data_IF_124783007555
#
_entry.id   IF_124783007555
#
_cell.length_a   1.000
_cell.length_b   1.000
_cell.length_c   1.000
_cell.angle_alpha   90.00
_cell.angle_beta   90.00
_cell.angle_gamma   90.00
#
_symmetry.space_group_name_H-M   'P 1'
#
loop_
_entity.id
_entity.type
_entity.pdbx_description
1 polymer ?
#
# COMPACT_ATOMS: atom_id res chain seq x y z
N UNK A 1 -24.80 -15.41 -2.79
CA UNK A 1 -23.84 -16.28 -4.07
C UNK A 1 -22.41 -15.87 -3.43
N UNK A 2 -22.04 -17.25 -3.14
CA UNK A 2 -20.44 -18.00 -3.18
C UNK A 2 -19.28 -16.91 -3.54
N UNK A 3 -18.94 -16.17 -2.63
CA UNK A 3 -17.04 -15.45 -3.10
C UNK A 3 -16.44 -16.71 -3.65
N UNK A 4 -16.40 -16.54 -5.05
CA UNK A 4 -15.73 -17.23 -5.62
C UNK A 4 -14.63 -17.42 -5.27
N UNK A 5 -13.77 -18.41 -4.19
CA UNK A 5 -12.29 -17.80 -4.69
C UNK A 5 -11.44 -17.61 -5.44
N UNK A 6 -10.94 -16.29 -5.49
CA UNK A 6 -9.81 -16.18 -6.63
C UNK A 6 -8.66 -16.84 -6.89
N UNK A 7 -8.27 -17.05 -7.98
CA UNK A 7 -7.36 -17.63 -7.98
C UNK A 7 -6.05 -16.86 -8.14
N UNK A 8 -4.98 -17.25 -7.95
CA UNK A 8 -3.42 -16.54 -8.05
C UNK A 8 -3.59 -16.01 -9.32
N UNK A 9 -3.16 -14.90 -9.27
CA UNK A 9 -3.61 -14.35 -11.10
C UNK A 9 -4.50 -13.85 -11.87
N UNK A 10 -5.74 -13.82 -11.00
CA UNK A 10 -6.93 -13.06 -10.78
C UNK A 10 -6.96 -11.46 -10.60
N UNK A 11 -7.95 -10.44 -11.44
CA UNK A 11 -7.85 -9.37 -10.95
C UNK A 11 -8.25 -9.35 -9.63
N UNK A 12 -7.94 -8.72 -8.29
CA UNK A 12 -8.56 -8.36 -7.21
C UNK A 12 -9.02 -7.11 -6.88
N UNK A 13 -7.98 -6.38 -7.20
CA UNK A 13 -8.26 -4.91 -7.87
C UNK A 13 -8.45 -4.29 -9.34
N UNK A 14 -9.49 -3.72 -9.41
CA UNK A 14 -9.59 -3.11 -11.14
C UNK A 14 -10.05 -1.51 -10.32
N UNK A 15 -8.74 -0.53 -11.02
CA UNK A 15 -9.51 0.94 -10.72
C UNK A 15 -9.48 1.05 -12.05
N UNK A 16 -10.54 1.88 -12.54
CA UNK A 16 -11.42 2.23 -14.10
C UNK A 16 -11.37 3.80 -14.50
N UNK A 17 -10.50 4.30 -15.43
CA UNK A 17 -10.68 5.67 -15.54
C UNK A 17 -10.72 6.60 -13.98
N UNK A 18 -10.11 6.39 -12.67
CA UNK A 18 -10.48 7.19 -11.78
C UNK A 18 -10.33 8.69 -12.03
N UNK A 19 -10.99 9.81 -11.60
CA UNK A 19 -11.14 11.20 -11.98
C UNK A 19 -11.06 11.71 -10.32
N UNK A 20 -10.44 12.73 -9.88
CA UNK A 20 -10.59 13.46 -8.80
C UNK A 20 -10.31 15.29 -8.41
N UNK A 21 -10.37 15.64 -8.59
CA UNK A 21 -10.03 17.60 -8.21
C UNK A 21 -10.39 18.05 -6.83
N UNK A 22 -9.25 18.63 -7.04
CA UNK A 22 -9.60 19.47 -5.33
C UNK A 22 -9.49 21.02 -5.62
N UNK A 23 -10.54 21.84 -5.35
CA UNK A 23 -10.51 23.17 -5.43
C UNK A 23 -10.19 23.46 -7.15
N UNK A 24 -10.28 23.13 -8.27
CA UNK A 24 -10.19 23.10 -9.00
C UNK A 24 -8.69 22.19 -9.98
N UNK A 25 -7.99 22.28 -8.92
CA UNK A 25 -6.86 21.15 -9.55
C UNK A 25 -7.20 19.75 -9.04
N UNK A 26 -6.89 19.38 -10.42
CA UNK A 26 -6.88 17.68 -10.84
C UNK A 26 -6.10 17.06 -10.45
N UNK A 27 -6.16 16.54 -9.25
CA UNK A 27 -5.15 15.08 -8.59
C UNK A 27 -5.18 14.17 -9.07
N UNK A 28 -6.11 13.52 -9.67
CA UNK A 28 -6.31 12.48 -10.42
C UNK A 28 -6.63 12.48 -11.73
N UNK A 29 -6.41 11.83 -13.06
CA UNK A 29 -7.10 12.43 -13.97
C UNK A 29 -7.18 11.15 -14.37
N UNK A 30 -8.37 10.64 -14.82
CA UNK A 30 -8.59 8.63 -15.77
C UNK A 30 -7.78 7.67 -15.67
N UNK A 31 -6.88 7.89 -14.37
CA UNK A 31 -6.13 6.96 -13.67
C UNK A 31 -6.79 5.35 -13.67
N UNK A 32 -5.90 4.55 -14.67
CA UNK A 32 -6.76 3.15 -14.70
C UNK A 32 -5.18 2.42 -13.77
N UNK A 33 -5.41 1.38 -13.16
CA UNK A 33 -4.57 0.20 -12.81
C UNK A 33 -5.71 -0.99 -12.69
N UNK A 34 -4.74 -2.12 -12.60
CA UNK A 34 -5.14 -3.96 -12.24
C UNK A 34 -4.39 -4.25 -11.15
N UNK A 35 -4.55 -5.27 -9.96
CA UNK A 35 -3.81 -5.59 -9.01
C UNK A 35 -4.18 -7.15 -8.99
N UNK A 36 -3.07 -8.01 -9.59
CA UNK A 36 -3.50 -9.41 -9.56
C UNK A 36 -3.18 -10.04 -7.66
N UNK A 37 -4.57 -10.98 -7.73
CA UNK A 37 -4.23 -11.67 -6.54
C UNK A 37 -3.08 -12.09 -5.96
N UNK A 38 -2.73 -12.17 -5.24
CA UNK A 38 -1.23 -12.49 -4.22
C UNK A 38 0.01 -12.26 -5.05
N UNK A 39 -0.50 -10.78 -5.54
CA UNK A 39 1.06 -9.98 -6.52
C UNK A 39 1.35 -9.24 -5.35
N UNK A 40 2.95 -8.22 -5.45
CA UNK A 40 2.81 -7.06 -5.26
C UNK A 40 2.94 -6.20 -6.29
N UNK A 41 2.01 -5.41 -6.09
CA UNK A 41 2.42 -4.04 -7.04
C UNK A 41 2.51 -2.30 -6.71
N UNK A 42 3.52 -1.92 -7.10
CA UNK A 42 3.94 -0.63 -6.56
C UNK A 42 3.16 0.59 -7.35
N UNK A 43 2.72 1.57 -6.66
CA UNK A 43 3.02 2.94 -7.46
C UNK A 43 3.08 3.67 -7.03
N UNK A 44 4.33 4.11 -8.14
CA UNK A 44 5.82 5.34 -7.87
C UNK A 44 5.18 6.52 -8.68
N UNK A 45 6.22 7.15 -8.81
CA UNK A 45 6.00 8.47 -9.31
C UNK A 45 6.55 10.15 -7.99
N UNK A 46 6.67 11.13 -8.92
CA UNK A 46 6.83 11.88 -8.08
C UNK A 46 6.33 12.80 -6.83
N UNK A 47 6.44 13.37 -6.28
CA UNK A 47 5.81 14.22 -5.02
C UNK A 47 4.33 14.78 -5.36
N UNK A 48 3.26 14.99 -4.93
CA UNK A 48 2.38 15.68 -5.38
C UNK A 48 1.75 14.75 -6.65
N UNK A 49 2.16 13.99 -7.27
CA UNK A 49 1.69 13.19 -8.29
C UNK A 49 0.05 12.54 -8.02
N UNK A 50 -0.38 12.38 -7.32
CA UNK A 50 -1.56 12.04 -6.81
C UNK A 50 -2.01 10.47 -6.47
N UNK A 51 -0.68 10.07 -6.05
CA UNK A 51 -0.22 8.62 -5.19
C UNK A 51 -1.29 8.17 -4.07
N UNK A 52 -1.33 8.87 -2.74
CA UNK A 52 -1.90 9.05 -2.07
C UNK A 52 -3.85 9.36 -2.31
N UNK A 53 -3.72 10.24 -2.97
CA UNK A 53 -5.31 10.84 -3.84
C UNK A 53 -5.98 9.11 -4.26
N UNK A 54 -5.41 8.88 -4.82
CA UNK A 54 -5.38 7.69 -5.63
C UNK A 54 -5.86 6.17 -4.18
N UNK A 55 -4.77 5.91 -3.47
CA UNK A 55 -4.92 5.36 -2.23
C UNK A 55 -6.22 5.58 -1.48
N UNK A 56 -6.74 6.99 -1.24
CA UNK A 56 -7.96 7.63 -0.60
C UNK A 56 -8.96 6.80 -0.96
N UNK A 57 -9.17 6.68 -2.74
CA UNK A 57 -10.14 6.82 -3.38
C UNK A 57 -10.39 5.01 -3.05
N UNK A 58 -9.71 4.09 -3.24
CA UNK A 58 -9.65 3.12 -3.36
C UNK A 58 -10.03 2.54 -1.99
N UNK A 59 -9.60 3.56 -0.59
CA UNK A 59 -9.74 2.70 0.84
C UNK A 59 -10.73 3.08 0.83
N UNK A 60 -12.10 4.16 0.32
CA UNK A 60 -13.27 4.54 0.46
C UNK A 60 -12.87 6.06 1.21
N UNK A 61 -11.32 7.19 1.62
CA UNK A 61 -11.89 8.33 2.16
C UNK A 61 -11.75 9.27 1.05
N UNK A 62 -12.21 9.04 0.03
CA UNK A 62 -12.54 10.07 -0.63
C UNK A 62 -13.76 9.41 -2.01
N UNK A 63 -13.91 10.11 -2.15
CA UNK A 63 -15.12 9.54 -3.36
C UNK A 63 -14.63 10.53 -4.75
N UNK A 64 -14.43 9.45 -5.79
CA UNK A 64 -14.05 10.32 -7.02
C UNK A 64 -15.29 10.76 -7.94
N UNK A 65 -14.36 11.95 -8.49
CA UNK A 65 -15.68 12.62 -9.57
C UNK A 65 -15.98 11.83 -10.53
N UNK A 66 -15.43 10.58 -11.48
CA UNK A 66 -15.37 9.84 -12.39
C UNK A 66 -14.52 9.10 -12.03
N UNK A 67 -15.09 7.60 -13.07
CA UNK A 67 -14.67 6.26 -12.67
C UNK A 67 -15.48 5.52 -12.14
N UNK A 68 -14.46 4.45 -11.84
CA UNK A 68 -15.36 2.94 -10.43
C UNK A 68 -13.89 2.55 -10.37
N UNK A 69 -13.49 1.94 -8.83
CA UNK A 69 -13.28 0.64 -8.47
C UNK A 69 -13.77 -0.31 -7.94
N UNK A 70 -13.50 -1.80 -8.41
CA UNK A 70 -13.81 -2.49 -8.03
C UNK A 70 -12.71 -3.59 -7.07
N UNK A 71 -13.34 -4.45 -6.48
CA UNK A 71 -12.85 -5.53 -5.19
C UNK A 71 -13.49 -6.56 -5.37
N UNK A 72 -12.58 -7.66 -5.99
CA UNK A 72 -13.06 -9.25 -6.08
C UNK A 72 -14.45 -8.92 -7.00
N UNK A 73 -14.80 -8.18 -8.06
CA UNK A 73 -15.33 -8.00 -8.92
C UNK A 73 -16.87 -6.94 -8.56
N UNK A 74 -16.57 -6.97 -7.46
CA UNK A 74 -17.69 -6.13 -6.53
C UNK A 74 -17.26 -4.48 -6.68
N UNK A 75 -18.37 -3.93 -6.96
CA UNK A 75 -18.14 -2.19 -7.28
C UNK A 75 -18.18 -1.66 -5.82
N UNK A 76 -16.78 -1.20 -5.21
CA UNK A 76 -16.83 -0.28 -4.28
C UNK A 76 -16.34 0.76 -4.14
N UNK A 77 -17.06 2.07 -5.38
CA UNK A 77 -17.10 2.93 -5.52
C UNK A 77 -17.84 3.98 -4.62
N UNK A 78 -16.90 4.83 -3.69
CA UNK A 78 -17.73 5.67 -2.78
C UNK A 78 -18.19 4.68 -1.42
N UNK A 79 -17.76 3.83 -1.29
CA UNK A 79 -18.28 3.06 0.59
C UNK A 79 -17.28 3.39 0.64
N UNK A 80 -18.15 4.14 2.13
CA UNK A 80 -17.19 4.46 3.30
C UNK A 80 -15.94 3.37 3.77
N UNK A 81 -14.62 4.08 4.61
CA UNK A 81 -13.44 3.55 4.63
C UNK A 81 -13.62 2.29 5.64
N UNK A 82 -14.82 1.71 6.64
CA UNK A 82 -15.18 1.35 7.62
C UNK A 82 -15.80 -0.26 6.93
N UNK A 83 -16.91 0.07 5.81
CA UNK A 83 -17.30 -1.05 4.64
C UNK A 83 -16.24 -1.35 3.60
N UNK A 84 -15.04 -0.55 3.59
CA UNK A 84 -14.36 -0.75 2.77
C UNK A 84 -13.26 -1.81 3.36
N UNK A 85 -12.75 -1.52 4.49
CA UNK A 85 -12.19 -2.59 5.22
C UNK A 85 -12.56 -4.02 5.75
N UNK A 86 -14.07 -3.93 6.10
CA UNK A 86 -14.73 -5.12 5.67
C UNK A 86 -14.67 -6.54 4.60
N UNK A 87 -14.44 -5.42 3.80
CA UNK A 87 -14.64 -6.31 2.20
C UNK A 87 -13.50 -6.85 2.20
N UNK A 88 -12.33 -6.17 3.34
CA UNK A 88 -11.05 -6.95 3.03
C UNK A 88 -10.03 -6.14 2.23
N UNK A 89 -9.89 -5.00 2.34
CA UNK A 89 -8.76 -3.95 2.23
C UNK A 89 -8.23 -3.10 3.32
N UNK A 90 -7.27 -3.70 3.64
CA UNK A 90 -6.39 -2.90 4.97
C UNK A 90 -5.69 -1.69 4.56
N UNK A 91 -5.41 -0.53 5.17
CA UNK A 91 -4.42 0.47 4.44
C UNK A 91 -3.41 0.89 5.49
N UNK A 92 -2.55 0.79 5.86
CA UNK A 92 -1.23 1.18 6.39
C UNK A 92 -1.79 3.19 6.15
N UNK A 93 -1.00 4.27 7.14
CA UNK A 93 -1.26 5.61 7.35
C UNK A 93 0.42 6.17 7.04
N UNK A 94 0.47 7.08 6.15
CA UNK A 94 2.27 7.41 5.82
C UNK A 94 2.50 8.22 7.69
N UNK A 95 1.58 9.07 8.30
CA UNK A 95 1.47 9.15 9.92
C UNK A 95 1.56 8.20 10.63
N UNK A 96 2.80 7.52 11.27
CA UNK A 96 2.14 6.67 12.11
C UNK A 96 1.48 7.28 13.66
N UNK A 97 0.57 6.85 13.78
CA UNK A 97 -0.52 7.45 14.90
C UNK A 97 -0.40 6.47 16.16
N UNK A 98 0.29 6.03 16.92
CA UNK A 98 -0.35 4.66 17.51
C UNK A 98 -1.35 4.99 18.75
N UNK A 99 -2.15 5.02 19.17
CA UNK A 99 -2.52 4.91 20.51
C UNK A 99 -1.68 4.95 21.78
N UNK A 100 -1.57 6.34 21.69
CA UNK A 100 -0.24 6.87 22.89
C UNK A 100 -1.22 6.09 24.40
N UNK A 101 -0.65 5.63 25.12
CA UNK A 101 -0.97 5.19 26.80
C UNK A 101 -1.59 3.36 26.66
N UNK A 102 -1.70 2.85 24.99
CA UNK A 102 -1.79 1.68 25.16
C UNK A 102 -0.84 1.04 24.56
N UNK A 103 -0.58 -0.80 25.01
CA UNK A 103 0.50 -1.65 24.75
C UNK A 103 0.15 -1.81 23.09
N UNK A 104 1.43 -1.91 22.65
CA UNK A 104 1.32 -3.18 21.42
C UNK A 104 -0.20 -3.89 21.20
N UNK A 105 0.32 -4.89 21.31
CA UNK A 105 -0.70 -6.00 21.41
C UNK A 105 -2.34 -5.18 21.44
N UNK A 106 -2.47 -4.31 22.56
CA UNK A 106 -3.70 -3.31 22.55
C UNK A 106 -4.22 -2.82 21.22
N UNK A 107 -2.81 -1.82 20.58
CA UNK A 107 -2.72 -1.35 19.51
C UNK A 107 -3.24 -2.25 18.50
N UNK A 108 -2.90 -3.61 18.23
CA UNK A 108 -3.06 -4.30 17.12
C UNK A 108 -4.71 -5.23 17.40
N UNK A 109 -4.24 -5.35 18.36
CA UNK A 109 -6.27 -5.73 18.91
C UNK A 109 -7.25 -5.07 18.68
N UNK A 110 -6.84 -3.71 18.43
CA UNK A 110 -8.10 -2.58 17.58
C UNK A 110 -8.48 -3.27 16.24
N UNK A 111 -7.67 -3.49 15.66
CA UNK A 111 -7.39 -4.17 13.99
C UNK A 111 -8.29 -5.86 14.57
N UNK A 112 -8.02 -6.45 15.03
CA UNK A 112 -8.96 -7.85 15.10
C UNK A 112 -10.13 -7.67 15.77
N UNK A 113 -10.59 -6.45 16.32
CA UNK A 113 -12.19 -6.60 16.95
C UNK A 113 -13.28 -5.78 15.44
N UNK A 114 -12.33 -6.25 14.09
CA UNK A 114 -13.08 -6.38 13.05
C UNK A 114 -13.79 -7.23 13.18
N UNK A 115 -13.37 -8.55 13.16
CA UNK A 115 -14.23 -9.92 12.81
C UNK A 115 -14.08 -10.54 14.53
N UNK A 116 -13.72 -9.76 15.64
CA UNK A 116 -13.21 -10.55 16.71
C UNK A 116 -13.83 -10.28 17.74
N UNK A 117 -15.21 -10.30 18.06
CA UNK A 117 -15.73 -9.19 19.00
C UNK A 117 -15.21 -9.27 20.63
N UNK A 118 -15.06 -10.76 20.74
CA UNK A 118 -14.72 -11.12 22.02
C UNK A 118 -13.24 -10.53 22.26
N UNK A 119 -12.71 -9.92 23.33
CA UNK A 119 -11.71 -9.23 23.50
C UNK A 119 -10.46 -10.22 24.01
N UNK A 120 -10.95 -11.60 24.88
CA UNK A 120 -10.04 -12.45 24.83
C UNK A 120 -9.48 -12.83 23.52
N UNK A 121 -10.28 -13.56 22.34
CA UNK A 121 -9.90 -13.80 21.23
C UNK A 121 -9.42 -12.89 20.13
N UNK A 122 -9.69 -11.76 20.68
CA UNK A 122 -8.86 -10.41 19.66
C UNK A 122 -7.70 -10.13 20.07
N UNK A 123 -7.18 -10.22 21.51
CA UNK A 123 -6.04 -9.90 21.89
C UNK A 123 -5.01 -11.88 21.99
N UNK A 124 -5.67 -12.36 21.59
CA UNK A 124 -5.03 -13.73 20.93
C UNK A 124 -4.94 -13.81 19.45
N UNK A 125 -5.47 -12.86 18.45
CA UNK A 125 -5.01 -13.04 17.09
C UNK A 125 -4.03 -12.07 17.17
N UNK A 126 -3.77 -10.46 17.68
CA UNK A 126 -3.15 -9.82 18.19
C UNK A 126 -1.63 -10.17 18.29
N UNK A 127 -1.64 -11.09 19.43
CA UNK A 127 -0.39 -12.18 19.57
C UNK A 127 0.41 -12.58 18.58
N UNK A 128 -0.76 -13.44 17.94
CA UNK A 128 0.02 -14.17 16.64
C UNK A 128 0.39 -13.11 15.21
N UNK A 129 -0.45 -12.12 15.20
CA UNK A 129 -0.24 -10.90 14.38
C UNK A 129 1.56 -10.53 15.36
N UNK A 130 1.78 -9.98 16.06
CA UNK A 130 2.81 -9.48 16.30
C UNK A 130 4.00 -10.39 16.56
N UNK A 131 3.97 -11.57 16.60
CA UNK A 131 4.71 -12.50 16.50
C UNK A 131 4.97 -12.70 14.93
N UNK A 132 4.41 -12.59 13.71
CA UNK A 132 4.58 -12.70 12.41
C UNK A 132 5.38 -11.38 12.10
N UNK A 133 5.00 -10.21 12.97
CA UNK A 133 5.97 -9.13 12.28
C UNK A 133 7.12 -8.70 13.58
N UNK A 134 7.36 -10.04 14.13
CA UNK A 134 8.68 -9.63 15.06
C UNK A 134 8.72 -8.85 16.71
N UNK A 135 7.04 -8.29 16.42
CA UNK A 135 7.03 -7.30 17.58
C UNK A 135 6.77 -8.42 19.31
N UNK A 136 6.31 -9.46 19.24
CA UNK A 136 6.40 -10.07 20.37
C UNK A 136 7.24 -9.39 21.65
N UNK A 137 8.87 -9.03 21.10
CA UNK A 137 9.82 -9.39 22.34
C UNK A 137 9.38 -8.12 23.13
N UNK A 138 8.55 -6.98 22.24
CA UNK A 138 8.31 -5.22 22.58
C UNK A 138 6.33 -5.38 23.23
N UNK A 139 6.03 -6.32 22.97
CA UNK A 139 3.94 -6.84 23.13
C UNK A 139 3.32 -5.94 24.12
N UNK A 140 3.68 -5.73 25.35
CA UNK A 140 3.55 -5.25 26.21
C UNK A 140 3.75 -3.88 27.01
N UNK A 141 5.05 -3.44 25.69
CA UNK A 141 5.26 -1.56 25.60
C UNK A 141 4.52 -0.64 25.47
N UNK A 142 4.27 0.71 25.89
CA UNK A 142 3.41 2.03 25.76
C UNK A 142 3.87 1.96 24.24
N UNK A 143 3.04 2.00 22.82
CA UNK A 143 3.06 1.51 21.50
C UNK A 143 3.60 3.47 21.45
N UNK A 144 3.13 4.66 22.38
CA UNK A 144 3.60 6.05 21.94
C UNK A 144 5.64 6.27 22.34
N UNK A 145 5.71 5.31 23.03
CA UNK A 145 7.42 4.92 23.33
C UNK A 145 8.59 4.66 22.28
N UNK A 146 7.38 3.95 21.61
CA UNK A 146 8.19 2.81 20.29
C UNK A 146 9.35 4.21 19.39
N UNK A 147 10.02 3.41 19.00
CA UNK A 147 10.80 4.25 18.02
C UNK A 147 10.53 4.10 16.77
N UNK A 148 10.76 4.95 15.27
CA UNK A 148 10.26 4.57 14.51
C UNK A 148 10.19 3.64 13.67
N UNK A 149 11.03 2.90 13.27
CA UNK A 149 10.96 1.58 13.36
C UNK A 149 9.82 0.50 13.22
N UNK A 150 9.95 0.40 14.66
CA UNK A 150 8.70 -0.35 15.57
C UNK A 150 7.49 0.36 15.28
N UNK A 151 7.25 1.85 15.28
CA UNK A 151 6.17 1.99 15.03
C UNK A 151 5.64 1.78 13.71
N UNK A 152 6.24 1.95 12.77
CA UNK A 152 6.16 1.18 11.01
C UNK A 152 5.75 0.26 11.02
N UNK A 153 6.15 -0.90 12.02
CA UNK A 153 5.50 -2.16 12.17
C UNK A 153 4.42 -2.49 12.74
N UNK A 154 3.98 -1.50 13.77
CA UNK A 154 3.11 -1.80 14.63
C UNK A 154 1.89 -1.13 13.55
N UNK A 155 1.97 0.24 13.13
CA UNK A 155 1.25 -0.06 11.86
C UNK A 155 0.89 -1.18 10.73
N UNK A 156 1.89 -1.50 10.06
CA UNK A 156 1.59 -2.82 9.20
C UNK A 156 0.61 -3.70 10.29
N UNK A 157 1.14 -4.29 11.37
CA UNK A 157 0.78 -5.08 12.26
C UNK A 157 -1.24 -4.37 12.64
N UNK A 158 -1.54 -3.35 12.74
CA UNK A 158 -2.61 -3.01 12.94
C UNK A 158 -3.90 -3.19 11.47
N UNK A 159 -2.80 -3.24 10.12
CA UNK A 159 -3.63 -3.15 9.34
C UNK A 159 -3.79 -4.91 8.79
N UNK A 160 -3.24 -5.63 8.97
CA UNK A 160 -2.75 -7.05 8.89
C UNK A 160 -3.43 -7.39 10.20
N UNK A 161 -3.77 -7.19 11.00
CA UNK A 161 -4.75 -7.85 12.46
C UNK A 161 -6.83 -7.73 11.47
N UNK A 162 -6.64 -6.59 10.73
CA UNK A 162 -8.24 -6.54 10.25
C UNK A 162 -8.29 -7.64 9.13
N UNK A 163 -7.41 -8.80 8.76
CA UNK A 163 -7.76 -10.12 8.25
C UNK A 163 -8.07 -9.64 6.67
N UNK A 164 -6.98 -8.33 5.76
CA UNK A 164 -6.92 -8.02 4.84
C UNK A 164 -7.08 -9.23 3.29
N UNK A 165 -7.32 -9.24 2.51
CA UNK A 165 -7.02 -9.91 1.26
C UNK A 165 -6.04 -8.72 0.23
N UNK A 166 -6.27 -7.38 0.76
CA UNK A 166 -5.51 -6.64 0.06
C UNK A 166 -5.02 -5.76 0.93
N UNK A 167 -3.70 -5.75 1.06
CA UNK A 167 -2.91 -4.83 1.91
C UNK A 167 -2.56 -3.05 0.91
N UNK A 168 -3.11 -1.76 1.29
CA UNK A 168 -2.24 -0.71 0.82
C UNK A 168 -1.33 -0.52 1.60
N UNK A 169 -0.07 -0.44 1.38
CA UNK A 169 0.90 0.05 2.13
C UNK A 169 1.46 1.83 1.68
N UNK A 170 0.87 2.27 2.27
CA UNK A 170 1.45 4.06 2.07
C UNK A 170 3.07 4.46 2.66
N UNK A 171 3.95 4.26 2.19
CA UNK A 171 5.09 4.72 2.26
C UNK A 171 5.79 4.22 3.22
N UNK A 172 5.85 2.87 4.20
CA UNK A 172 6.12 2.58 5.14
C UNK A 172 7.71 2.23 5.40
N UNK A 173 8.06 2.22 3.88
CA UNK A 173 9.59 2.10 4.16
C UNK A 173 10.52 3.55 4.28
N UNK A 174 9.43 5.02 4.29
CA UNK A 174 10.00 6.13 4.52
C UNK A 174 10.39 6.38 5.54
N UNK A 175 12.13 6.90 5.97
CA UNK A 175 12.41 7.71 7.24
C UNK A 175 13.08 6.34 7.77
N UNK A 176 13.09 5.08 7.49
CA UNK A 176 14.22 4.02 8.02
C UNK A 176 15.42 4.17 6.77
N UNK A 177 16.34 3.43 8.29
CA UNK A 177 17.89 3.30 7.43
C UNK A 177 17.58 2.02 6.77
N UNK A 178 19.34 2.09 5.53
CA UNK A 178 18.79 0.59 4.93
C UNK A 178 18.93 -0.68 6.17
N UNK A 179 19.69 -1.21 6.92
CA UNK A 179 19.54 -2.52 7.74
C UNK A 179 17.61 -2.28 8.65
N UNK A 180 16.78 -1.48 8.97
CA UNK A 180 15.42 -1.60 8.54
C UNK A 180 14.69 -1.71 7.81
N UNK A 181 15.16 -1.10 6.49
CA UNK A 181 14.56 -1.31 5.01
C UNK A 181 14.84 -3.30 4.84
N UNK A 182 15.90 -4.23 5.24
CA UNK A 182 16.34 -4.93 4.84
C UNK A 182 15.50 -6.27 6.32
N UNK A 183 15.16 -5.55 7.12
CA UNK A 183 14.25 -6.36 8.00
C UNK A 183 12.95 -6.27 7.71
N UNK A 184 12.38 -5.21 7.11
CA UNK A 184 10.71 -5.25 6.34
C UNK A 184 10.58 -5.81 4.82
N UNK A 185 11.38 -5.93 4.27
CA UNK A 185 11.58 -5.93 3.03
C UNK A 185 10.86 -7.88 3.02
N UNK A 186 11.84 -8.74 3.63
CA UNK A 186 10.91 -10.15 3.77
C UNK A 186 9.58 -10.28 5.03
N UNK A 187 9.50 -9.70 5.61
CA UNK A 187 8.31 -9.85 6.14
C UNK A 187 6.60 -9.06 4.98
N UNK A 188 7.13 -8.41 4.26
CA UNK A 188 6.38 -7.75 3.20
C UNK A 188 6.09 -8.86 1.96
N UNK A 189 7.15 -9.12 1.59
CA UNK A 189 7.82 -10.52 0.90
C UNK A 189 6.70 -11.86 1.75
N UNK A 190 7.02 -12.06 3.02
CA UNK A 190 6.14 -13.24 3.46
C UNK A 190 4.27 -13.14 3.12
N UNK A 191 4.26 -12.21 3.67
CA UNK A 191 2.75 -11.68 4.06
C UNK A 191 2.19 -12.20 2.14
N UNK A 192 2.93 -11.14 0.71
CA UNK A 192 2.21 -12.03 -0.19
C UNK A 192 2.57 -13.98 -0.36
N UNK A 193 3.60 -14.00 0.27
CA UNK A 193 3.67 -15.83 -0.24
C UNK A 193 2.94 -16.17 0.62
N UNK A 194 2.02 -15.52 1.57
CA UNK A 194 0.57 -15.70 2.71
C UNK A 194 -0.45 -15.75 2.09
N UNK A 195 -0.34 -15.13 0.69
CA UNK A 195 -1.86 -15.06 -0.38
C UNK A 195 -2.33 -13.35 -0.30
N UNK A 196 -1.33 -12.88 0.91
CA UNK A 196 -1.97 -11.27 1.10
C UNK A 196 -1.46 -10.59 -0.38
N UNK A 197 -2.47 -10.04 -1.16
CA UNK A 197 -2.60 -8.73 -2.37
C UNK A 197 -2.06 -7.76 -1.41
N UNK A 198 -0.58 -7.63 -2.28
CA UNK A 198 -0.01 -5.94 -1.73
C UNK A 198 -0.07 -4.77 -2.77
N UNK A 199 -0.75 -3.82 -2.31
CA UNK A 199 -0.86 -2.53 -3.29
C UNK A 199 0.12 -1.42 -2.45
N UNK A 200 1.74 -0.77 -2.80
CA UNK A 200 2.28 -0.34 -2.14
C UNK A 200 2.32 1.41 -2.81
N UNK A 201 2.35 2.34 -2.28
CA UNK A 201 3.45 3.54 -2.51
C UNK A 201 4.81 4.01 -2.15
N UNK A 202 5.53 3.59 -2.69
CA UNK A 202 7.01 3.58 -2.23
C UNK A 202 7.98 4.49 -3.23
N UNK A 203 9.25 4.87 -2.80
CA UNK A 203 10.26 5.72 -3.53
C UNK A 203 11.28 5.25 -2.99
N UNK A 204 11.67 4.17 -2.14
CA UNK A 204 12.71 3.72 -1.91
C UNK A 204 13.18 2.80 -3.27
N UNK A 205 13.59 2.63 -4.20
CA UNK A 205 13.69 2.12 -5.78
C UNK A 205 14.20 1.04 -5.45
N UNK A 206 14.97 0.77 -4.60
CA UNK A 206 16.18 -0.37 -4.30
C UNK A 206 14.80 -1.27 -3.32
N UNK A 207 13.50 -1.16 -2.57
CA UNK A 207 12.45 -1.80 -2.37
C UNK A 207 11.58 -2.39 -3.33
N UNK A 208 11.57 -1.23 -4.02
CA UNK A 208 9.94 -1.85 -5.29
C UNK A 208 10.88 -2.78 -6.17
N UNK A 209 12.22 -2.26 -6.57
CA UNK A 209 12.73 -3.58 -7.81
C UNK A 209 12.91 -4.82 -6.50
N UNK A 210 13.40 -5.10 -5.73
CA UNK A 210 13.30 -6.26 -4.62
C UNK A 210 12.10 -6.69 -4.34
N UNK A 211 11.02 -6.11 -4.34
CA UNK A 211 9.57 -6.52 -3.69
C UNK A 211 8.18 -6.64 -5.22
N UNK A 212 7.77 -5.72 -5.90
CA UNK A 212 7.46 -5.42 -6.72
C UNK A 212 7.31 -6.80 -7.77
N UNK A 213 5.90 -7.40 -8.42
CA UNK A 213 5.71 -8.43 -9.64
C UNK A 213 5.94 -6.95 -10.19
N UNK A 214 4.86 -5.96 -10.13
CA UNK A 214 4.61 -4.97 -11.62
C UNK A 214 4.30 -3.50 -10.77
N UNK A 215 4.37 -2.90 -11.53
CA UNK A 215 4.66 -1.26 -11.01
C UNK A 215 3.95 -0.24 -11.74
N UNK A 216 3.19 0.60 -11.12
CA UNK A 216 2.60 1.51 -12.42
C UNK A 216 3.31 3.09 -11.58
N UNK A 217 3.69 3.48 -12.96
CA UNK A 217 4.15 5.32 -12.62
C UNK A 217 3.05 6.43 -12.84
N UNK A 218 2.63 7.26 -11.49
CA UNK A 218 2.16 8.37 -11.33
C UNK A 218 2.21 9.37 -11.81
N UNK A 219 2.47 10.34 -12.76
CA UNK A 219 2.75 11.76 -13.17
C UNK A 219 1.63 12.62 -13.51
N UNK A 220 1.39 13.61 -12.56
CA UNK A 220 0.18 14.80 -12.78
C UNK A 220 -0.79 14.50 -12.96
N UNK A 221 -1.35 13.26 -11.96
CA UNK A 221 -2.28 12.60 -11.47
C UNK A 221 -2.96 11.57 -12.96
N UNK A 222 -1.79 11.39 -13.78
CA UNK A 222 -2.11 10.08 -15.19
C UNK A 222 -1.00 8.95 -15.20
N UNK A 223 -1.38 7.84 -15.17
CA UNK A 223 -0.30 6.79 -15.47
C UNK A 223 0.00 6.83 -16.64
N UNK A 224 1.11 7.34 -16.29
CA UNK A 224 2.24 7.31 -17.55
C UNK A 224 3.04 6.32 -18.42
N UNK A 225 2.84 5.08 -17.23
CA UNK A 225 3.94 3.75 -17.57
C UNK A 225 3.49 2.89 -16.66
N UNK A 226 3.69 1.60 -16.85
CA UNK A 226 3.07 0.14 -16.61
C UNK A 226 4.03 -0.82 -16.97
N UNK A 227 4.05 -1.52 -16.46
CA UNK A 227 5.35 -2.66 -16.42
C UNK A 227 5.96 -3.58 -15.36
N UNK A 228 6.73 -4.04 -15.33
CA UNK A 228 7.96 -5.00 -14.46
C UNK A 228 8.41 -4.03 -13.72
N UNK A 229 9.49 -3.94 -12.67
CA UNK A 229 10.35 -2.97 -12.23
C UNK A 229 11.53 -2.51 -13.34
N UNK A 230 11.98 -3.48 -13.69
CA UNK A 230 13.32 -3.36 -15.03
C UNK A 230 12.76 -2.84 -16.12
N UNK A 231 11.65 -3.11 -16.48
CA UNK A 231 10.85 -2.08 -17.57
C UNK A 231 10.48 -1.01 -17.23
N UNK A 232 9.89 -0.43 -16.60
CA UNK A 232 9.62 0.79 -15.64
C UNK A 232 10.61 1.72 -15.58
N UNK A 233 12.01 1.55 -14.92
CA UNK A 233 13.41 2.33 -14.60
C UNK A 233 13.68 2.35 -15.88
N UNK A 234 13.75 2.17 -17.19
CA UNK A 234 14.65 2.24 -18.30
C UNK A 234 13.31 2.70 -19.17
N UNK A 235 12.00 3.48 -18.80
CA UNK A 235 11.00 4.06 -19.86
C UNK A 235 11.52 5.92 -19.64
N UNK A 236 11.54 6.15 -20.67
CA UNK A 236 11.87 7.48 -21.05
C UNK A 236 11.24 8.92 -19.92
N UNK A 237 9.37 8.13 -20.45
CA UNK A 237 8.98 9.27 -19.65
C UNK A 237 8.70 8.93 -18.36
N UNK A 238 8.87 7.83 -17.86
CA UNK A 238 9.73 7.61 -16.18
C UNK A 238 10.72 8.62 -15.75
N UNK A 239 11.93 8.24 -16.56
CA UNK A 239 13.05 9.58 -16.27
C UNK A 239 12.89 11.11 -16.50
N UNK A 240 12.34 11.09 -17.40
CA UNK A 240 11.69 12.63 -17.51
C UNK A 240 10.85 12.90 -16.25
N UNK A 241 10.27 12.30 -15.63
CA UNK A 241 9.26 12.80 -14.68
C UNK A 241 9.50 12.87 -13.38
N UNK A 242 10.89 11.89 -13.20
CA UNK A 242 11.97 12.33 -11.83
C UNK A 242 13.22 13.44 -12.03
N UNK A 243 13.74 13.32 -13.43
CA UNK A 243 14.46 14.07 -13.29
C UNK A 243 14.53 15.62 -14.18
N UNK A 244 13.12 15.74 -14.80
CA UNK A 244 13.11 17.33 -15.31
C UNK A 244 12.89 16.94 -16.69
N UNK A 245 12.82 17.65 -17.50
CA UNK A 245 12.38 17.59 -18.91
C UNK A 245 13.98 17.93 -19.83
N UNK A 246 14.09 16.82 -20.54
CA UNK A 246 15.39 17.40 -20.97
C UNK A 246 16.84 16.53 -20.88
N UNK A 247 16.51 15.27 -19.34
CA UNK A 247 17.79 14.71 -18.90
C UNK A 247 17.50 13.46 -19.47
N UNK A 248 16.40 12.83 -19.84
CA UNK A 248 16.38 11.65 -20.39
C UNK A 248 17.45 11.77 -21.88
N UNK A 249 17.45 12.79 -22.42
CA UNK A 249 17.82 12.79 -23.77
C UNK A 249 19.19 13.31 -23.53
N UNK A 250 19.54 13.30 -22.89
CA UNK A 250 21.70 13.72 -22.16
C UNK A 250 22.02 12.46 -21.65
N UNK A 251 21.25 11.16 -21.08
CA UNK A 251 21.96 10.17 -20.73
C UNK A 251 21.93 9.63 -21.82
N UNK A 252 21.22 9.30 -23.03
CA UNK A 252 20.96 8.51 -24.34
C UNK A 252 21.93 9.09 -25.01
N UNK A 253 22.73 10.31 -24.88
CA UNK A 253 23.80 11.12 -25.94
C UNK A 253 25.24 10.69 -24.78
N UNK A 254 24.99 10.55 -23.32
CA UNK A 254 26.48 9.78 -23.10
C UNK A 254 26.28 8.70 -22.74
N UNK A 255 25.71 7.73 -23.14
CA UNK A 255 25.33 5.96 -23.11
C UNK A 255 26.71 5.38 -24.31
N UNK A 256 26.70 6.34 -25.56
CA UNK A 256 26.75 6.08 -27.21
C UNK A 256 28.57 6.48 -26.72
N UNK A 257 28.92 7.07 -26.19
CA UNK A 257 30.55 7.36 -25.83
C UNK A 257 31.24 6.14 -24.80
#
# INVERSE_FOLDING_TARGET
MAEGDLMKGDVLLDVEAVSIAFGGVQAVAAASLRVASGSICALIGPNGAGKTTLFSVVSGFQEPDAGRVRFGGRDITGLAPHRVCRLGIGRTFQLVQPFAGQSVLENIAVGSHLHLPARRDALAHAGRVAERLGLAPIIGRDAGALPIAQRKRLELAKALATGPRLLLLDEVLAGLNPAEIDAIVPLVRGLRDEGITILMIEHVMQAVMSLADDVYVLSGGRIIAHGTPGVVTRDPAVIEAYLGHGTAQRLRERGDK
#
